data_IF_116134883350
#
_entry.id   IF_116134883350
#
_cell.length_a   1.000
_cell.length_b   1.000
_cell.length_c   1.000
_cell.angle_alpha   90.00
_cell.angle_beta   90.00
_cell.angle_gamma   90.00
#
_symmetry.space_group_name_H-M   'P 1'
#
loop_
_entity.id
_entity.type
_entity.pdbx_description
1 polymer ?
#
# COMPACT_ATOMS: atom_id res chain seq x y z
N UNK A 1 -4.46 30.32 -12.93
CA UNK A 1 -3.05 30.87 -12.07
C UNK A 1 -3.37 30.45 -10.39
N UNK A 2 -2.22 30.10 -9.81
CA UNK A 2 -2.68 30.25 -8.18
C UNK A 2 -2.13 31.32 -7.13
N UNK A 3 -2.87 31.42 -6.59
CA UNK A 3 -3.58 32.54 -5.35
C UNK A 3 -3.57 31.84 -4.24
N UNK A 4 -2.99 32.82 -2.88
CA UNK A 4 -3.29 32.56 -1.95
C UNK A 4 -4.42 33.13 -1.95
N UNK A 5 -5.78 32.87 -1.09
CA UNK A 5 -6.94 33.89 -0.53
C UNK A 5 -7.41 32.95 0.90
N UNK A 6 -8.13 33.00 1.46
CA UNK A 6 -9.11 32.63 2.96
C UNK A 6 -10.31 32.02 2.14
N UNK A 7 -11.28 31.33 3.07
CA UNK A 7 -12.10 30.63 2.86
C UNK A 7 -13.45 32.03 2.57
N UNK A 8 -13.28 32.89 3.24
CA UNK A 8 -14.24 34.28 3.05
C UNK A 8 -14.13 34.78 1.61
N UNK A 9 -12.91 34.52 1.46
CA UNK A 9 -12.76 35.66 -0.44
C UNK A 9 -12.97 34.55 -1.25
N UNK A 10 -13.24 33.23 -1.12
CA UNK A 10 -13.33 32.43 -1.97
C UNK A 10 -14.41 32.60 -3.30
N UNK A 11 -14.63 32.63 -4.64
CA UNK A 11 -15.79 33.05 -5.34
C UNK A 11 -16.91 32.22 -4.58
N UNK A 12 -17.51 32.48 -5.16
CA UNK A 12 -19.29 32.45 -5.08
C UNK A 12 -19.41 31.05 -5.52
N UNK A 13 -19.09 30.91 -6.29
CA UNK A 13 -19.13 29.39 -6.97
C UNK A 13 -18.83 28.33 -5.81
N UNK A 14 -17.75 28.60 -5.08
CA UNK A 14 -17.57 27.45 -4.16
C UNK A 14 -18.13 27.71 -2.95
N UNK A 15 -18.69 26.23 -2.31
CA UNK A 15 -19.46 25.85 -1.50
C UNK A 15 -18.69 25.33 -0.16
N UNK A 16 -17.93 26.06 0.64
CA UNK A 16 -16.80 25.41 1.69
C UNK A 16 -17.87 25.31 2.51
N UNK A 17 -17.63 24.20 3.54
CA UNK A 17 -18.46 23.72 4.71
C UNK A 17 -18.27 24.58 6.00
N UNK A 18 -19.33 24.81 7.11
CA UNK A 18 -19.30 25.40 7.25
C UNK A 18 -18.63 25.46 8.98
N UNK A 19 -17.96 24.42 9.02
CA UNK A 19 -16.82 24.24 10.07
C UNK A 19 -15.32 25.06 10.18
N UNK A 20 -14.89 25.48 8.45
CA UNK A 20 -13.77 26.17 8.66
C UNK A 20 -14.02 27.31 8.68
N UNK A 21 -12.50 27.76 9.31
CA UNK A 21 -12.93 29.32 9.74
C UNK A 21 -13.18 30.31 8.53
N UNK A 22 -13.63 31.36 8.65
CA UNK A 22 -13.53 32.71 7.23
C UNK A 22 -12.14 32.74 6.70
N UNK A 23 -11.12 32.62 8.04
CA UNK A 23 -9.68 33.14 7.70
C UNK A 23 -8.80 32.21 7.43
N UNK A 24 -9.38 30.58 7.36
CA UNK A 24 -8.25 29.53 6.63
C UNK A 24 -7.51 29.87 5.49
N UNK A 25 -6.67 29.44 5.40
CA UNK A 25 -6.04 30.20 4.08
C UNK A 25 -6.04 28.85 3.13
N UNK A 26 -6.26 29.22 1.53
CA UNK A 26 -6.24 28.48 0.68
C UNK A 26 -5.86 28.75 0.14
N UNK A 27 -5.41 28.04 -1.21
CA UNK A 27 -5.03 27.61 -2.26
C UNK A 27 -5.81 27.59 -3.73
N UNK A 28 -6.05 28.62 -4.20
CA UNK A 28 -6.67 28.93 -5.36
C UNK A 28 -6.52 28.91 -6.61
N UNK A 29 -6.67 28.64 -7.46
CA UNK A 29 -6.43 27.94 -8.88
C UNK A 29 -7.62 28.61 -9.92
N UNK A 30 -7.36 29.53 -10.61
CA UNK A 30 -8.19 29.84 -11.54
C UNK A 30 -7.69 29.23 -12.84
N UNK A 31 -8.87 28.72 -13.59
CA UNK A 31 -8.92 28.12 -14.77
C UNK A 31 -8.57 26.35 -14.51
N UNK A 32 -8.92 25.89 -15.55
CA UNK A 32 -8.88 24.19 -15.00
C UNK A 32 -7.20 23.97 -15.03
N UNK A 33 -6.75 23.38 -14.21
CA UNK A 33 -5.50 22.70 -13.30
C UNK A 33 -5.47 20.90 -13.75
N UNK A 34 -4.29 21.25 -14.63
CA UNK A 34 -3.63 20.04 -14.77
C UNK A 34 -2.10 19.66 -14.11
N UNK A 35 -2.38 18.25 -13.27
CA UNK A 35 -1.08 17.81 -11.83
C UNK A 35 -0.31 16.64 -12.47
N UNK A 36 0.91 16.64 -12.47
CA UNK A 36 2.05 15.44 -13.11
C UNK A 36 1.99 14.85 -11.60
N UNK A 37 1.12 13.35 -12.03
CA UNK A 37 1.56 12.55 -10.49
C UNK A 37 -0.17 12.59 -9.76
N UNK A 38 0.42 11.81 -7.97
CA UNK A 38 -0.90 12.60 -7.11
C UNK A 38 -0.82 13.49 -6.76
N UNK A 39 -1.98 13.66 -6.14
CA UNK A 39 -2.62 14.76 -5.21
C UNK A 39 -2.78 13.72 -3.50
N UNK A 40 -1.27 14.43 -3.00
CA UNK A 40 -1.99 14.17 -1.47
C UNK A 40 -2.54 14.92 -0.64
N UNK A 41 -3.65 14.67 -0.11
CA UNK A 41 -4.31 15.03 0.78
C UNK A 41 -4.41 14.61 2.46
N UNK A 42 -3.00 14.30 2.46
CA UNK A 42 -2.99 13.90 4.06
C UNK A 42 -1.96 15.25 4.84
N UNK A 43 -2.07 15.72 5.34
CA UNK A 43 -1.26 16.63 6.65
C UNK A 43 0.04 16.69 6.18
N UNK A 44 0.95 15.59 6.32
CA UNK A 44 1.91 15.02 6.02
C UNK A 44 2.41 15.02 4.95
N UNK A 45 1.90 15.21 3.84
CA UNK A 45 2.34 15.86 2.84
C UNK A 45 3.03 17.12 2.84
N UNK A 46 2.90 18.02 3.53
CA UNK A 46 3.29 19.11 3.91
C UNK A 46 2.63 20.67 3.65
N UNK A 47 1.30 20.56 3.85
CA UNK A 47 0.27 21.63 4.19
C UNK A 47 0.90 22.61 4.81
N UNK A 48 1.21 22.17 6.23
CA UNK A 48 0.79 22.89 7.75
C UNK A 48 2.56 23.72 7.30
N UNK A 49 3.70 22.78 6.08
CA UNK A 49 4.72 23.71 6.95
C UNK A 49 5.27 24.06 5.55
N UNK A 50 4.10 24.24 4.91
CA UNK A 50 3.84 25.34 3.43
C UNK A 50 4.70 24.52 2.16
N UNK A 51 5.30 23.52 2.45
CA UNK A 51 5.62 22.34 1.35
C UNK A 51 5.03 22.34 0.12
N UNK A 52 3.41 22.25 0.21
CA UNK A 52 2.58 21.96 -0.76
C UNK A 52 2.23 23.20 -1.57
N UNK A 53 2.34 24.62 -0.43
CA UNK A 53 1.74 25.74 -1.39
C UNK A 53 3.45 26.39 -2.51
N UNK A 54 4.87 25.84 -1.82
CA UNK A 54 5.86 26.18 -2.65
C UNK A 54 5.91 25.09 -3.52
N UNK A 55 5.58 23.79 -3.75
CA UNK A 55 5.52 22.77 -4.73
C UNK A 55 4.20 23.36 -6.07
N UNK A 56 3.36 23.30 -5.89
CA UNK A 56 2.11 23.73 -6.95
C UNK A 56 2.31 25.52 -7.23
N UNK A 57 2.77 26.19 -6.02
CA UNK A 57 2.46 27.74 -6.81
C UNK A 57 3.60 28.72 -6.35
N UNK A 58 4.71 27.85 -5.87
CA UNK A 58 5.97 29.15 -5.53
C UNK A 58 5.41 29.87 -4.37
N UNK A 59 5.01 29.45 -3.40
CA UNK A 59 4.52 30.31 -2.39
C UNK A 59 5.55 29.63 -1.02
N UNK A 60 6.47 29.95 -0.47
CA UNK A 60 7.15 30.09 0.55
C UNK A 60 6.72 29.58 1.70
N UNK A 61 6.60 29.13 2.75
CA UNK A 61 6.62 28.86 3.93
C UNK A 61 5.15 28.97 4.66
N UNK A 62 3.92 29.44 3.49
CA UNK A 62 2.52 29.15 3.79
C UNK A 62 1.87 28.34 4.19
N UNK A 63 1.52 28.14 5.18
CA UNK A 63 0.38 26.78 5.40
C UNK A 63 -0.82 27.26 5.02
N UNK A 64 -1.73 25.96 4.18
CA UNK A 64 -2.72 26.09 3.37
C UNK A 64 -3.28 24.92 4.16
N UNK A 65 -5.05 25.04 4.15
CA UNK A 65 -5.95 24.39 4.64
C UNK A 65 -6.54 23.54 3.31
N UNK A 66 -6.13 23.92 2.17
CA UNK A 66 -6.78 23.50 1.22
C UNK A 66 -6.21 23.67 -0.02
N UNK A 67 -6.78 23.12 -1.49
CA UNK A 67 -6.70 23.78 -2.42
C UNK A 67 -8.24 23.76 -3.18
N UNK A 68 -8.17 24.95 -4.12
CA UNK A 68 -9.58 25.49 -4.33
C UNK A 68 -9.58 25.44 -5.94
N UNK A 69 -10.03 24.47 -6.40
CA UNK A 69 -9.84 24.77 -8.23
C UNK A 69 -11.31 25.51 -8.66
N UNK A 70 -11.36 26.47 -9.64
CA UNK A 70 -12.45 27.57 -10.44
C UNK A 70 -12.03 26.66 -11.51
N UNK A 71 -12.09 25.52 -12.11
CA UNK A 71 -12.30 24.70 -13.24
C UNK A 71 -12.53 23.30 -13.02
N UNK A 72 -12.04 22.71 -14.23
CA UNK A 72 -11.68 21.22 -14.07
C UNK A 72 -10.12 21.02 -13.25
N UNK A 73 -10.27 19.85 -12.65
CA UNK A 73 -8.54 18.75 -12.05
C UNK A 73 -8.37 18.27 -12.98
N UNK A 74 -7.07 17.78 -13.36
CA UNK A 74 -6.44 17.02 -14.44
C UNK A 74 -5.53 16.19 -13.46
N UNK A 75 -5.27 15.13 -12.81
CA UNK A 75 -4.34 14.15 -12.44
C UNK A 75 -3.67 13.38 -13.18
N UNK A 76 -2.84 13.05 -13.43
CA UNK A 76 -1.80 11.95 -14.03
C UNK A 76 -1.74 10.65 -13.06
N UNK A 77 -1.85 10.76 -11.68
CA UNK A 77 -1.94 9.79 -11.00
C UNK A 77 -3.07 9.71 -9.90
N UNK A 78 -3.36 9.72 -8.64
CA UNK A 78 -4.17 9.47 -7.78
C UNK A 78 -4.35 10.64 -7.02
N UNK A 79 -5.85 10.67 -6.56
CA UNK A 79 -6.08 11.18 -5.75
C UNK A 79 -5.83 10.37 -4.19
N UNK A 80 -5.45 11.04 -3.38
CA UNK A 80 -5.38 10.10 -1.53
C UNK A 80 -5.23 10.93 -0.58
N UNK A 81 -6.11 10.65 -0.17
CA UNK A 81 -6.14 11.05 1.66
C UNK A 81 -5.94 9.26 2.24
N UNK A 82 -5.32 9.19 2.63
CA UNK A 82 -5.15 8.02 3.20
C UNK A 82 -5.47 7.80 4.53
N UNK A 83 -5.10 8.86 5.43
CA UNK A 83 -5.88 9.83 6.65
C UNK A 83 -7.41 9.39 6.75
N UNK A 84 -7.39 8.71 7.60
CA UNK A 84 -9.57 8.24 7.86
C UNK A 84 -9.86 9.71 8.78
N UNK A 85 -8.90 10.40 9.74
CA UNK A 85 -9.30 11.17 10.42
C UNK A 85 -9.37 12.45 10.21
N UNK A 86 -8.54 13.05 9.17
CA UNK A 86 -8.82 14.74 8.95
C UNK A 86 -7.95 14.22 7.41
N UNK A 87 -8.02 15.97 6.82
CA UNK A 87 -6.77 16.26 5.57
C UNK A 87 -7.32 17.65 5.49
N UNK A 88 -6.80 18.55 4.28
CA UNK A 88 -6.93 19.61 3.59
C UNK A 88 -7.89 19.56 2.40
N UNK A 89 -8.86 20.68 2.53
CA UNK A 89 -9.91 20.42 1.68
C UNK A 89 -9.91 20.49 0.41
N UNK A 90 -10.46 20.07 -0.25
CA UNK A 90 -10.24 20.20 -2.17
C UNK A 90 -11.88 20.40 -2.19
N UNK A 91 -11.69 21.34 -3.50
CA UNK A 91 -13.13 22.32 -3.78
C UNK A 91 -12.78 22.32 -5.60
N UNK A 92 -13.31 21.80 -5.69
CA UNK A 92 -13.52 21.61 -7.50
C UNK A 92 -14.62 21.85 -8.33
N UNK A 93 -14.55 22.92 -8.49
CA UNK A 93 -16.24 23.77 -9.43
C UNK A 93 -16.34 22.86 -11.11
N UNK A 94 -15.18 22.33 -11.14
CA UNK A 94 -15.51 21.59 -12.46
C UNK A 94 -15.53 20.01 -12.53
N UNK A 95 -15.16 19.14 -13.27
CA UNK A 95 -14.75 17.59 -13.31
C UNK A 95 -13.43 18.11 -12.51
N UNK A 96 -13.50 16.12 -12.14
CA UNK A 96 -12.19 15.68 -11.65
C UNK A 96 -12.04 14.35 -12.75
N UNK A 97 -10.80 14.33 -13.59
CA UNK A 97 -9.64 13.22 -13.37
C UNK A 97 -9.00 12.88 -12.66
N UNK A 98 -9.06 11.50 -12.26
CA UNK A 98 -7.68 10.61 -12.01
C UNK A 98 -7.82 9.34 -12.28
N UNK A 99 -6.47 9.05 -11.94
CA UNK A 99 -5.92 7.29 -11.87
C UNK A 99 -6.90 6.58 -11.01
N UNK A 100 -7.62 6.94 -9.70
CA UNK A 100 -7.99 6.42 -8.64
C UNK A 100 -8.10 7.54 -7.70
N UNK A 101 -9.14 7.25 -7.05
CA UNK A 101 -9.44 8.46 -5.77
C UNK A 101 -9.51 7.25 -4.23
N UNK A 102 -8.95 8.05 -3.51
CA UNK A 102 -9.38 7.53 -2.04
C UNK A 102 -9.57 9.08 -1.22
N UNK A 103 -10.46 8.37 -0.44
CA UNK A 103 -11.28 9.43 -0.05
C UNK A 103 -11.47 9.09 2.17
N UNK A 104 -10.78 9.59 2.67
CA UNK A 104 -10.43 9.62 4.53
C UNK A 104 -10.95 10.66 4.75
N UNK A 105 -10.49 11.18 5.93
CA UNK A 105 -10.80 12.28 6.67
C UNK A 105 -10.92 13.66 5.96
N UNK A 106 -11.00 13.81 4.90
CA UNK A 106 -10.52 14.92 4.03
C UNK A 106 -12.30 15.34 3.59
N UNK A 107 -12.71 16.48 3.55
CA UNK A 107 -13.58 17.25 2.99
C UNK A 107 -13.30 17.60 1.32
N UNK A 108 -13.72 16.71 0.17
CA UNK A 108 -13.79 16.70 -1.34
C UNK A 108 -14.91 16.70 -1.96
N UNK A 109 -15.06 17.98 -2.40
CA UNK A 109 -16.11 18.70 -3.00
C UNK A 109 -15.69 18.37 -4.93
N UNK A 110 -16.41 18.22 -5.81
CA UNK A 110 -16.34 18.24 -7.11
C UNK A 110 -17.92 18.65 -7.80
N UNK A 111 -18.04 19.38 -7.81
CA UNK A 111 -19.37 20.06 -8.31
C UNK A 111 -19.90 19.52 -9.62
N UNK A 112 -18.67 19.01 -10.70
CA UNK A 112 -18.46 18.40 -11.86
C UNK A 112 -18.82 17.03 -11.55
N UNK A 113 -18.16 16.15 -12.90
CA UNK A 113 -18.36 14.67 -12.55
C UNK A 113 -16.79 13.76 -12.17
N UNK A 114 -17.02 13.39 -11.21
CA UNK A 114 -15.50 12.58 -10.63
C UNK A 114 -15.40 10.98 -11.54
N UNK A 115 -14.31 11.32 -12.58
CA UNK A 115 -13.95 10.59 -13.74
C UNK A 115 -12.57 9.70 -13.06
N UNK A 116 -12.70 8.47 -12.77
CA UNK A 116 -11.49 7.83 -12.24
C UNK A 116 -11.50 6.71 -13.06
N UNK A 117 -10.25 6.61 -13.33
CA UNK A 117 -9.51 5.17 -14.97
C UNK A 117 -9.98 3.79 -13.75
N UNK A 118 -9.77 3.80 -12.35
CA UNK A 118 -9.83 2.10 -11.43
C UNK A 118 -10.75 2.50 -10.78
N UNK A 119 -10.90 3.05 -9.55
CA UNK A 119 -11.66 3.15 -8.10
C UNK A 119 -11.73 4.15 -7.51
N UNK A 120 -12.84 4.37 -7.16
CA UNK A 120 -13.20 5.49 -6.45
C UNK A 120 -13.16 4.57 -4.66
N UNK A 121 -12.66 4.56 -3.49
CA UNK A 121 -12.57 3.98 -2.15
C UNK A 121 -12.89 5.38 -1.04
N UNK A 122 -14.07 5.17 -0.61
CA UNK A 122 -14.35 5.93 0.56
C UNK A 122 -14.21 5.14 1.95
N UNK A 123 -13.65 5.62 2.27
CA UNK A 123 -12.89 4.96 3.81
C UNK A 123 -13.56 5.95 4.97
N UNK A 124 -13.81 5.16 5.97
CA UNK A 124 -13.98 6.31 7.66
C UNK A 124 -14.95 7.39 7.66
N UNK A 125 -15.21 7.72 8.31
CA UNK A 125 -16.67 8.90 8.61
C UNK A 125 -16.11 9.55 8.71
N UNK A 126 -15.52 10.48 9.33
CA UNK A 126 -14.71 12.09 9.53
C UNK A 126 -15.14 12.71 8.61
N UNK A 127 -14.45 11.85 7.27
CA UNK A 127 -14.32 13.48 5.76
C UNK A 127 -15.62 12.90 5.39
N UNK A 128 -15.62 13.64 3.93
CA UNK A 128 -16.73 13.16 3.21
C UNK A 128 -16.49 13.41 1.41
N UNK A 129 -17.00 12.78 0.76
CA UNK A 129 -17.08 13.16 -0.88
C UNK A 129 -18.54 13.64 -1.26
N UNK A 130 -18.11 14.84 -2.00
CA UNK A 130 -19.51 15.22 -2.66
C UNK A 130 -19.27 15.50 -3.79
N UNK A 131 -20.09 14.81 -4.91
CA UNK A 131 -19.79 14.70 -6.58
C UNK A 131 -21.52 15.19 -6.93
N UNK A 132 -21.40 16.82 -7.59
CA UNK A 132 -22.21 17.25 -8.04
C UNK A 132 -22.92 16.62 -9.69
N UNK A 133 -22.02 16.29 -10.18
CA UNK A 133 -22.20 15.72 -11.23
C UNK A 133 -22.01 13.80 -10.84
N UNK A 134 -21.47 12.70 -11.93
CA UNK A 134 -21.69 11.39 -11.71
C UNK A 134 -20.34 11.09 -11.33
N UNK A 135 -20.43 9.39 -10.88
CA UNK A 135 -18.87 8.86 -10.49
C UNK A 135 -18.86 8.05 -11.53
N UNK A 136 -17.52 7.85 -12.64
CA UNK A 136 -17.23 7.33 -13.85
C UNK A 136 -16.02 6.84 -12.79
N UNK A 137 -16.13 5.44 -12.75
CA UNK A 137 -15.00 4.66 -12.61
C UNK A 137 -15.67 2.68 -13.23
N UNK A 138 -14.42 1.95 -12.58
CA UNK A 138 -14.93 0.89 -12.38
C UNK A 138 -15.67 0.34 -11.71
N UNK A 139 -14.85 0.99 -10.10
CA UNK A 139 -15.63 1.14 -9.31
C UNK A 139 -15.72 2.16 -7.86
N UNK A 140 -17.28 2.00 -7.43
CA UNK A 140 -17.09 2.66 -6.13
C UNK A 140 -17.33 1.86 -4.88
N UNK A 141 -16.20 1.86 -4.11
CA UNK A 141 -16.07 1.42 -2.71
C UNK A 141 -16.46 2.33 -1.75
N UNK A 142 -17.23 1.80 -0.69
CA UNK A 142 -17.61 2.25 0.19
C UNK A 142 -17.40 1.11 1.77
N UNK A 143 -16.20 2.33 2.59
CA UNK A 143 -15.90 1.85 4.02
C UNK A 143 -16.51 2.56 4.75
N UNK A 144 -17.75 3.15 4.91
CA UNK A 144 -18.36 3.67 6.39
C UNK A 144 -18.11 5.44 5.91
N UNK A 145 -18.20 5.70 4.78
CA UNK A 145 -17.83 7.22 4.23
C UNK A 145 -18.82 8.00 3.78
N UNK A 146 -18.73 9.13 3.83
CA UNK A 146 -20.12 9.98 4.04
C UNK A 146 -20.01 10.24 1.89
N UNK A 147 -20.83 9.81 1.20
CA UNK A 147 -20.47 10.02 -0.29
C UNK A 147 -21.63 10.21 -0.89
N UNK A 148 -21.55 11.68 -1.16
CA UNK A 148 -23.26 12.47 -1.92
C UNK A 148 -22.93 12.50 -3.29
N UNK A 149 -23.65 11.82 -4.19
CA UNK A 149 -23.93 11.84 -6.13
C UNK A 149 -24.89 12.31 -6.23
N UNK A 150 -24.87 13.62 -6.85
CA UNK A 150 -25.73 13.75 -7.03
C UNK A 150 -26.42 14.03 -8.39
N UNK A 151 -25.84 13.69 -9.43
CA UNK A 151 -25.46 13.13 -11.00
C UNK A 151 -26.22 11.62 -10.49
N UNK A 152 -27.31 11.54 -11.75
CA UNK A 152 -27.73 10.19 -12.29
C UNK A 152 -26.51 9.64 -13.01
N UNK A 153 -26.34 8.19 -12.67
CA UNK A 153 -25.64 7.20 -13.79
C UNK A 153 -25.82 7.63 -15.03
N UNK A 154 -24.82 7.67 -15.86
CA UNK A 154 -25.25 6.93 -17.73
C UNK A 154 -25.84 6.11 -17.60
N UNK A 155 -26.83 6.06 -19.06
CA UNK A 155 -27.66 4.75 -19.42
C UNK A 155 -26.21 3.92 -19.68
N UNK A 156 -26.64 2.70 -19.18
CA UNK A 156 -25.82 1.73 -19.39
C UNK A 156 -24.33 1.74 -18.79
N UNK A 157 -24.13 2.64 -17.29
CA UNK A 157 -22.75 2.19 -16.75
C UNK A 157 -22.46 1.18 -16.55
N UNK A 158 -21.13 0.63 -15.61
CA UNK A 158 -20.84 -0.40 -16.09
C UNK A 158 -20.24 -0.27 -13.84
N UNK A 159 -20.63 0.85 -13.57
CA UNK A 159 -19.76 1.39 -12.34
C UNK A 159 -20.23 -0.02 -11.39
N UNK A 160 -19.65 -0.55 -10.61
CA UNK A 160 -19.62 -1.38 -9.45
C UNK A 160 -19.86 -0.80 -8.45
N UNK A 161 -20.73 -0.89 -7.57
CA UNK A 161 -20.72 -0.51 -6.39
C UNK A 161 -20.81 -1.52 -5.57
N UNK A 162 -19.73 -1.43 -4.40
CA UNK A 162 -19.32 -2.18 -3.10
C UNK A 162 -19.65 -1.13 -1.90
N UNK A 163 -20.39 -2.06 -1.08
CA UNK A 163 -20.74 -1.48 0.27
C UNK A 163 -19.86 -2.70 1.33
N UNK A 164 -18.88 -1.99 1.36
CA UNK A 164 -17.98 -2.84 2.73
C UNK A 164 -18.68 -3.40 3.82
N UNK A 165 -19.56 -2.31 4.67
CA UNK A 165 -20.18 -2.91 5.52
C UNK A 165 -20.93 -4.00 5.41
N UNK A 166 -22.00 -4.29 4.08
CA UNK A 166 -22.62 -5.18 3.93
C UNK A 166 -22.02 -6.94 3.68
N UNK A 167 -20.83 -6.80 2.93
CA UNK A 167 -19.90 -7.26 2.75
C UNK A 167 -18.95 -8.05 3.64
N UNK A 168 -19.40 -7.75 4.78
CA UNK A 168 -18.07 -8.36 5.96
C UNK A 168 -18.90 -9.78 6.13
N UNK A 169 -18.02 -10.82 6.19
CA UNK A 169 -18.42 -11.95 7.18
C UNK A 169 -17.74 -11.55 8.63
N UNK A 170 -18.80 -11.86 9.19
CA UNK A 170 -18.77 -11.18 11.00
C UNK A 170 -17.89 -12.65 11.74
N UNK A 171 -17.56 -13.66 10.80
CA UNK A 171 -16.61 -14.74 11.70
C UNK A 171 -15.38 -15.18 11.03
N UNK A 172 -15.16 -14.56 9.98
CA UNK A 172 -14.12 -13.68 8.86
C UNK A 172 -13.49 -12.07 8.90
N UNK A 173 -13.60 -11.53 9.57
CA UNK A 173 -13.28 -9.85 9.19
C UNK A 173 -12.37 -9.98 8.12
N UNK A 174 -11.73 -10.68 8.00
CA UNK A 174 -10.27 -10.69 6.69
C UNK A 174 -10.78 -10.94 5.58
N UNK A 175 -11.76 -11.75 5.08
CA UNK A 175 -11.64 -12.49 4.42
C UNK A 175 -12.53 -11.39 3.49
N UNK A 176 -11.64 -11.33 2.41
CA UNK A 176 -12.03 -10.57 0.97
C UNK A 176 -13.71 -10.84 0.23
N UNK A 177 -14.75 -9.74 0.33
CA UNK A 177 -15.62 -9.83 0.48
C UNK A 177 -15.59 -10.64 -1.70
N UNK A 178 -17.49 -10.92 -2.05
CA UNK A 178 -17.10 -11.74 -3.22
C UNK A 178 -17.04 -10.86 -4.54
N UNK A 179 -17.49 -9.33 -4.26
CA UNK A 179 -17.85 -8.51 -5.23
C UNK A 179 -16.09 -8.13 -5.45
N UNK A 180 -15.06 -7.78 -4.34
CA UNK A 180 -13.75 -7.31 -4.44
C UNK A 180 -12.42 -8.08 -5.11
N UNK A 181 -13.16 -9.48 -4.79
CA UNK A 181 -12.49 -10.75 -4.98
C UNK A 181 -12.52 -10.71 -6.93
N UNK A 182 -14.09 -10.34 -7.16
CA UNK A 182 -14.37 -10.60 -8.95
C UNK A 182 -13.37 -9.17 -8.91
N UNK A 183 -13.67 -8.09 -8.42
CA UNK A 183 -12.61 -6.63 -9.25
C UNK A 183 -11.34 -7.37 -8.97
N UNK A 184 -10.52 -7.77 -8.50
CA UNK A 184 -9.07 -8.23 -8.33
C UNK A 184 -8.86 -9.64 -8.74
N UNK A 185 -9.80 -9.98 -9.27
CA UNK A 185 -9.29 -11.31 -10.15
C UNK A 185 -9.29 -12.43 -9.62
N UNK A 186 -9.46 -12.82 -8.23
CA UNK A 186 -9.41 -13.66 -7.12
C UNK A 186 -8.26 -13.57 -6.70
N UNK A 187 -7.76 -12.09 -5.93
CA UNK A 187 -6.62 -12.11 -5.62
C UNK A 187 -6.24 -12.77 -3.89
N UNK A 188 -5.33 -13.10 -3.33
CA UNK A 188 -5.22 -14.07 -2.44
C UNK A 188 -4.81 -13.01 -0.99
N UNK A 189 -4.64 -11.56 -1.42
CA UNK A 189 -4.95 -10.90 -0.38
C UNK A 189 -5.77 -10.76 0.95
N UNK A 190 -5.28 -10.57 1.60
CA UNK A 190 -6.39 -10.37 2.72
C UNK A 190 -7.84 -9.32 2.94
N UNK A 191 -8.51 -8.50 3.49
CA UNK A 191 -9.03 -7.82 3.22
C UNK A 191 -8.18 -6.21 3.72
N UNK A 192 -7.79 -6.32 4.90
CA UNK A 192 -6.83 -5.60 5.10
C UNK A 192 -5.55 -4.82 4.42
N UNK A 193 -5.17 -5.94 3.64
CA UNK A 193 -4.45 -5.40 2.42
C UNK A 193 -4.45 -4.93 1.80
N UNK A 194 -5.72 -5.23 1.09
CA UNK A 194 -6.58 -4.32 0.09
C UNK A 194 -6.66 -3.26 0.45
N UNK A 195 -7.99 -2.86 1.67
CA UNK A 195 -7.72 -2.08 2.32
C UNK A 195 -6.52 -0.52 1.84
N UNK A 196 -5.70 -1.49 2.87
CA UNK A 196 -4.20 -0.16 2.78
C UNK A 196 -3.55 -0.43 1.53
N UNK A 197 -3.85 -1.23 0.50
CA UNK A 197 -3.81 -0.82 -0.91
C UNK A 197 -4.42 0.34 -1.60
N UNK A 198 -5.92 0.30 -1.19
CA UNK A 198 -6.84 1.24 -1.71
C UNK A 198 -6.87 2.85 -1.47
N UNK A 199 -6.68 2.58 0.24
CA UNK A 199 -6.25 4.02 0.90
C UNK A 199 -4.77 4.83 0.37
N UNK A 200 -3.89 3.98 0.20
CA UNK A 200 -2.72 4.20 -0.30
C UNK A 200 -2.73 4.61 -2.15
N UNK A 201 -3.57 4.89 -3.02
CA UNK A 201 -3.99 4.76 -3.85
C UNK A 201 -3.56 4.03 -5.02
N UNK A 202 -3.04 3.05 -4.72
CA UNK A 202 -2.52 1.39 -5.35
C UNK A 202 -3.29 1.23 -6.47
N UNK A 203 -2.70 0.51 -7.12
CA UNK A 203 -3.35 0.37 -8.76
C UNK A 203 -4.24 -1.08 -8.39
N UNK A 204 -5.33 -1.39 -8.94
CA UNK A 204 -5.84 -2.44 -8.93
C UNK A 204 -5.08 -3.50 -9.52
N UNK A 205 -4.13 -3.47 -9.85
CA UNK A 205 -3.45 -4.16 -11.03
C UNK A 205 -2.42 -5.09 -10.07
N UNK A 206 -2.10 -4.17 -9.35
CA UNK A 206 -0.78 -4.66 -8.11
C UNK A 206 -1.58 -5.02 -7.21
N UNK A 207 -2.82 -5.52 -6.86
CA UNK A 207 -3.38 -5.98 -6.22
C UNK A 207 -4.55 -7.09 -6.46
N UNK A 208 -4.51 -7.53 -7.88
CA UNK A 208 -5.09 -8.86 -8.15
C UNK A 208 -4.14 -9.68 -8.11
N UNK A 209 -4.61 -10.92 -8.58
CA UNK A 209 -3.88 -12.38 -8.70
C UNK A 209 -2.28 -11.93 -8.96
N UNK A 210 -1.34 -12.33 -8.22
CA UNK A 210 0.08 -12.34 -9.00
C UNK A 210 0.18 -13.26 -9.66
N UNK A 211 0.83 -13.65 -11.14
CA UNK A 211 0.92 -14.44 -11.83
C UNK A 211 2.76 -14.77 -12.02
N UNK A 212 3.24 -13.45 -11.69
CA UNK A 212 5.15 -13.79 -11.57
C UNK A 212 5.63 -14.22 -9.99
N UNK A 213 6.94 -14.95 -10.30
CA UNK A 213 7.51 -14.99 -9.24
C UNK A 213 7.58 -13.49 -8.01
N UNK A 214 7.84 -12.41 -8.72
CA UNK A 214 8.39 -11.32 -8.29
C UNK A 214 6.96 -10.86 -7.44
N UNK A 215 6.07 -10.93 -8.12
CA UNK A 215 4.96 -10.46 -7.85
C UNK A 215 4.60 -11.23 -6.11
N UNK A 216 4.43 -12.55 -6.26
CA UNK A 216 4.32 -13.45 -5.20
C UNK A 216 5.01 -13.55 -4.13
N UNK A 217 5.91 -12.90 -4.76
CA UNK A 217 7.48 -12.80 -3.70
C UNK A 217 6.48 -11.60 -2.80
N UNK A 218 5.75 -10.22 -3.36
CA UNK A 218 5.78 -9.12 -2.82
C UNK A 218 4.54 -9.33 -1.92
N UNK A 219 3.65 -10.28 -2.41
CA UNK A 219 2.55 -10.61 -1.28
C UNK A 219 3.29 -11.89 -0.49
N UNK A 220 3.92 -12.58 -0.04
CA UNK A 220 4.26 -13.18 0.49
C UNK A 220 5.11 -12.28 1.62
N UNK A 221 5.54 -11.36 1.19
CA UNK A 221 6.60 -10.37 2.51
C UNK A 221 5.75 -9.71 2.80
N UNK A 222 4.10 -9.80 2.28
CA UNK A 222 3.54 -8.88 3.33
C UNK A 222 2.41 -9.78 4.40
N UNK A 223 2.23 -11.11 3.78
CA UNK A 223 1.93 -11.70 4.84
C UNK A 223 2.42 -13.19 4.47
N UNK A 224 3.07 -13.50 5.27
CA UNK A 224 3.95 -14.64 4.80
C UNK A 224 3.04 -16.14 4.80
N UNK A 225 2.18 -16.13 5.32
CA UNK A 225 1.10 -17.40 5.29
C UNK A 225 0.68 -17.20 4.27
N UNK A 226 0.55 -16.67 2.94
CA UNK A 226 0.22 -16.67 1.89
C UNK A 226 0.96 -17.62 0.73
N UNK A 227 2.49 -17.59 2.03
CA UNK A 227 3.08 -19.03 1.01
C UNK A 227 1.79 -19.84 1.11
N UNK A 228 1.05 -20.50 1.29
CA UNK A 228 0.17 -21.65 1.22
C UNK A 228 -0.60 -21.60 -0.01
N UNK A 229 -0.87 -20.51 -0.46
CA UNK A 229 -1.60 -19.97 -1.61
C UNK A 229 -1.02 -20.01 -3.17
N UNK A 230 0.29 -19.85 -2.82
CA UNK A 230 1.28 -20.12 -4.05
C UNK A 230 0.77 -21.34 -5.26
N UNK A 231 0.33 -20.90 -6.61
CA UNK A 231 -0.01 -21.76 -7.09
C UNK A 231 1.25 -23.19 -7.57
N UNK A 232 0.89 -24.36 -7.80
CA UNK A 232 1.72 -25.17 -7.55
C UNK A 232 3.00 -25.16 -9.00
N UNK A 233 2.61 -24.45 -9.99
CA UNK A 233 3.43 -24.24 -10.71
C UNK A 233 5.00 -23.12 -10.53
N UNK A 234 4.27 -22.76 -9.76
CA UNK A 234 5.36 -21.58 -9.02
C UNK A 234 6.18 -22.20 -7.82
N UNK A 235 5.93 -23.35 -6.84
CA UNK A 235 6.27 -23.82 -6.24
C UNK A 235 7.79 -24.41 -6.62
N UNK A 236 8.61 -23.77 -6.61
CA UNK A 236 9.97 -24.19 -7.49
C UNK A 236 11.13 -23.84 -6.54
N UNK A 237 12.39 -23.81 -6.63
CA UNK A 237 13.66 -23.42 -5.58
C UNK A 237 13.52 -21.65 -6.28
N UNK A 238 13.39 -21.42 -6.93
CA UNK A 238 13.73 -20.46 -7.94
C UNK A 238 12.56 -19.10 -7.34
N UNK A 239 11.10 -19.77 -6.49
CA UNK A 239 10.59 -18.78 -5.82
C UNK A 239 10.75 -18.73 -4.52
N UNK A 240 11.19 -19.78 -3.82
CA UNK A 240 11.98 -19.73 -2.50
C UNK A 240 13.38 -19.09 -2.52
N UNK A 241 14.11 -19.29 -3.49
CA UNK A 241 15.25 -18.15 -3.10
C UNK A 241 14.67 -16.64 -3.15
N UNK A 242 13.65 -16.56 -4.10
CA UNK A 242 13.22 -15.26 -4.11
C UNK A 242 12.75 -14.60 -2.96
N UNK A 243 11.96 -15.67 -2.23
CA UNK A 243 11.62 -14.95 -0.69
C UNK A 243 12.70 -14.69 0.40
N UNK A 244 13.56 -15.67 -0.06
CA UNK A 244 14.62 -15.31 0.76
C UNK A 244 15.92 -14.51 0.29
N UNK A 245 15.44 -13.49 -0.27
CA UNK A 245 17.12 -12.94 -0.50
C UNK A 245 17.26 -12.04 0.35
N UNK A 246 18.63 -11.26 0.62
CA UNK A 246 19.11 -10.06 1.59
C UNK A 246 18.14 -8.99 2.09
N UNK A 247 16.96 -8.93 0.56
CA UNK A 247 16.17 -7.45 1.32
C UNK A 247 14.99 -7.72 1.65
N UNK A 248 14.57 -9.32 2.39
CA UNK A 248 13.32 -9.75 2.89
C UNK A 248 13.82 -9.03 3.95
N UNK A 249 11.83 -8.42 3.84
CA UNK A 249 11.76 -7.30 5.04
C UNK A 249 10.99 -8.09 6.32
N UNK A 250 10.62 -9.37 5.99
CA UNK A 250 10.21 -10.46 7.16
C UNK A 250 10.92 -10.40 8.54
N UNK A 251 10.96 -9.83 9.69
CA UNK A 251 11.41 -10.37 11.11
C UNK A 251 11.74 -11.83 11.14
N UNK A 252 13.07 -12.30 11.92
CA UNK A 252 13.54 -13.34 11.80
C UNK A 252 12.39 -14.29 12.46
N UNK A 253 11.00 -14.37 13.35
CA UNK A 253 10.62 -15.56 13.49
C UNK A 253 9.56 -15.72 12.30
N UNK A 254 8.90 -14.93 11.50
CA UNK A 254 8.30 -14.77 10.47
C UNK A 254 9.21 -15.51 9.32
N UNK A 255 10.46 -15.51 9.31
CA UNK A 255 11.75 -16.00 8.46
C UNK A 255 11.40 -17.95 8.52
N UNK A 256 10.89 -18.15 10.09
CA UNK A 256 11.11 -19.30 10.67
C UNK A 256 9.93 -20.11 10.32
N UNK A 257 8.65 -19.32 10.08
CA UNK A 257 7.64 -19.72 10.32
C UNK A 257 7.38 -20.32 8.52
N UNK A 258 8.22 -19.15 7.83
CA UNK A 258 8.08 -19.42 6.29
C UNK A 258 8.64 -20.22 5.72
N UNK A 259 9.80 -20.36 6.23
CA UNK A 259 10.82 -21.88 6.15
C UNK A 259 10.18 -23.38 6.47
N UNK A 260 9.77 -23.28 7.34
CA UNK A 260 8.74 -24.23 7.80
C UNK A 260 7.73 -24.92 6.72
N UNK A 261 7.12 -24.10 6.00
CA UNK A 261 5.93 -24.64 4.95
C UNK A 261 6.99 -24.70 3.73
N UNK A 262 8.15 -24.01 3.50
CA UNK A 262 8.21 -24.37 2.29
C UNK A 262 8.59 -26.31 2.06
N UNK A 263 8.08 -26.97 0.97
CA UNK A 263 7.88 -28.64 1.03
C UNK A 263 9.31 -29.08 0.78
N UNK A 264 9.55 -30.09 1.43
CA UNK A 264 10.91 -30.83 1.66
C UNK A 264 11.51 -31.72 0.42
N UNK A 265 10.83 -31.03 -1.05
CA UNK A 265 11.59 -31.56 -1.93
C UNK A 265 12.13 -30.23 -2.69
N UNK A 266 12.09 -29.00 -2.15
CA UNK A 266 12.17 -27.67 -2.28
C UNK A 266 13.30 -26.97 -1.49
N UNK A 267 13.50 -27.81 -0.40
CA UNK A 267 14.61 -27.57 0.76
C UNK A 267 15.98 -27.99 -0.01
N UNK A 268 16.18 -27.50 -1.24
CA UNK A 268 17.34 -27.49 -1.69
C UNK A 268 18.76 -27.01 -0.73
N UNK A 269 19.94 -26.93 -1.31
CA UNK A 269 21.11 -26.80 -0.30
C UNK A 269 21.55 -25.26 -0.87
N UNK A 270 20.90 -24.66 -1.99
CA UNK A 270 20.91 -23.17 -1.81
C UNK A 270 19.88 -22.60 -0.92
N UNK A 271 18.44 -22.97 -0.87
CA UNK A 271 17.33 -22.60 -0.37
C UNK A 271 17.76 -22.59 1.36
N UNK A 272 18.34 -23.69 1.89
CA UNK A 272 18.68 -23.84 3.11
C UNK A 272 19.73 -22.42 3.74
N UNK A 273 20.60 -22.52 2.48
CA UNK A 273 21.81 -21.78 2.86
C UNK A 273 21.08 -20.30 2.94
N UNK A 274 19.94 -19.81 2.07
CA UNK A 274 19.77 -18.45 1.72
C UNK A 274 18.55 -18.36 2.91
N UNK A 275 17.73 -19.04 3.66
CA UNK A 275 17.12 -18.97 4.91
C UNK A 275 18.58 -19.05 5.94
N UNK A 276 19.23 -19.60 6.22
CA UNK A 276 20.35 -19.53 7.51
C UNK A 276 20.91 -18.33 7.56
N UNK A 277 21.36 -17.56 6.14
CA UNK A 277 21.89 -16.18 5.71
C UNK A 277 20.80 -15.25 6.41
N UNK A 278 19.55 -15.25 6.54
CA UNK A 278 18.55 -14.66 7.27
C UNK A 278 18.37 -14.01 8.78
N UNK A 279 18.32 -15.77 8.95
CA UNK A 279 17.47 -16.54 10.51
C UNK A 279 18.44 -17.45 10.53
N UNK A 280 19.57 -18.31 11.25
CA UNK A 280 20.34 -19.12 11.59
C UNK A 280 19.45 -20.52 12.35
N UNK A 281 18.69 -19.78 13.28
CA UNK A 281 17.65 -20.76 13.70
C UNK A 281 16.38 -21.71 13.07
N UNK A 282 16.52 -21.06 11.67
CA UNK A 282 15.41 -21.46 10.35
C UNK A 282 15.66 -22.79 10.37
N UNK A 283 17.15 -23.16 10.39
CA UNK A 283 17.96 -24.97 10.29
C UNK A 283 17.16 -25.81 11.27
N UNK A 284 17.01 -25.22 12.39
CA UNK A 284 15.84 -25.50 13.26
C UNK A 284 14.47 -26.58 12.84
N UNK A 285 14.19 -25.48 12.05
CA UNK A 285 12.94 -26.07 11.50
C UNK A 285 12.91 -27.20 10.07
N UNK A 286 13.86 -27.74 10.29
CA UNK A 286 14.35 -28.67 9.12
C UNK A 286 13.90 -30.30 9.19
N UNK A 287 13.35 -30.95 8.56
CA UNK A 287 12.55 -32.53 8.74
C UNK A 287 13.66 -33.21 9.21
N UNK A 288 13.58 -34.12 10.52
CA UNK A 288 14.53 -34.78 11.38
C UNK A 288 15.50 -35.65 10.31
N UNK A 289 14.92 -35.96 8.92
CA UNK A 289 16.15 -36.39 7.90
C UNK A 289 17.45 -36.00 7.71
N UNK A 290 17.34 -34.42 7.88
CA UNK A 290 18.58 -33.46 8.27
C UNK A 290 19.60 -33.76 9.31
N UNK A 291 20.91 -33.58 9.07
CA UNK A 291 21.96 -33.75 10.15
C UNK A 291 22.04 -32.49 10.18
N UNK A 292 21.61 -31.94 11.33
CA UNK A 292 21.29 -30.69 11.82
C UNK A 292 23.12 -30.17 12.03
N UNK A 293 23.90 -31.00 12.70
CA UNK A 293 25.35 -30.52 12.83
C UNK A 293 25.33 -29.98 12.06
N UNK A 294 25.83 -31.23 10.81
CA UNK A 294 26.04 -31.08 9.08
C UNK A 294 25.60 -29.89 8.45
N UNK A 295 24.56 -29.04 8.32
CA UNK A 295 23.97 -28.07 7.58
C UNK A 295 23.92 -26.96 8.35
N UNK A 296 24.39 -26.73 9.74
CA UNK A 296 24.94 -25.67 10.14
C UNK A 296 26.10 -25.77 10.03
N UNK A 297 27.19 -26.70 9.94
CA UNK A 297 28.72 -25.98 9.60
C UNK A 297 28.26 -25.62 7.73
N UNK A 298 28.00 -26.64 6.80
CA UNK A 298 27.87 -26.42 6.18
C UNK A 298 27.16 -25.70 5.26
N UNK A 299 26.32 -24.85 6.10
CA UNK A 299 26.02 -23.37 5.46
C UNK A 299 26.37 -22.25 6.23
N UNK A 300 27.15 -22.35 7.23
CA UNK A 300 27.41 -21.31 8.21
C UNK A 300 29.79 -20.83 7.20
N UNK A 301 29.87 -21.84 6.85
CA UNK A 301 31.40 -22.08 5.71
C UNK A 301 31.10 -21.66 4.29
N UNK A 302 29.46 -21.34 4.15
CA UNK A 302 29.14 -20.83 2.73
C UNK A 302 28.65 -18.89 2.74
N UNK A 303 28.93 -18.98 3.71
CA UNK A 303 28.48 -17.19 4.12
C UNK A 303 29.40 -15.94 3.44
N UNK A 304 29.48 -15.48 2.74
CA UNK A 304 29.78 -14.22 2.93
C UNK A 304 30.52 -13.59 4.17
N UNK A 305 30.03 -13.49 5.38
CA UNK A 305 30.01 -12.36 5.94
C UNK A 305 29.64 -13.38 7.25
N UNK A 306 29.96 -14.34 8.31
CA UNK A 306 29.84 -15.25 8.89
C UNK A 306 29.64 -14.22 10.26
N UNK A 307 29.93 -12.80 10.52
CA UNK A 307 30.03 -11.89 11.65
C UNK A 307 28.53 -11.84 11.80
N UNK A 308 28.48 -10.94 11.20
CA UNK A 308 26.45 -10.78 10.86
C UNK A 308 25.74 -11.80 11.35
N UNK A 309 26.03 -13.49 12.02
CA UNK A 309 25.01 -14.31 12.38
C UNK A 309 25.38 -15.05 13.15
N UNK A 310 26.93 -15.10 13.62
CA UNK A 310 27.51 -16.09 14.81
C UNK A 310 26.67 -15.69 15.99
N UNK A 311 26.03 -14.78 16.06
CA UNK A 311 25.54 -14.68 17.73
C UNK A 311 24.28 -15.39 17.81
N UNK A 312 23.74 -15.77 16.88
CA UNK A 312 22.43 -16.51 16.94
C UNK A 312 22.27 -17.87 16.78
N UNK A 313 23.59 -18.78 16.21
CA UNK A 313 24.45 -20.08 16.07
C UNK A 313 23.69 -20.99 17.20
N UNK A 314 23.27 -21.71 17.50
CA UNK A 314 22.72 -22.20 18.88
C UNK A 314 23.83 -22.90 19.28
N UNK A 315 24.79 -22.76 20.48
CA UNK A 315 26.33 -23.37 20.74
C UNK A 315 26.38 -24.23 20.51
N UNK A 316 25.52 -25.83 20.83
CA UNK A 316 25.59 -26.99 20.76
C UNK A 316 25.78 -27.27 18.84
N UNK A 317 25.83 -26.37 18.04
CA UNK A 317 25.83 -26.58 16.48
C UNK A 317 27.11 -25.73 16.12
N UNK A 318 27.96 -24.98 16.79
CA UNK A 318 29.31 -24.53 16.64
C UNK A 318 30.50 -25.41 16.83
N UNK A 319 31.00 -25.58 15.51
CA UNK A 319 31.51 -27.32 15.11
C UNK A 319 32.96 -25.95 15.24
N UNK A 320 34.18 -27.04 15.08
CA UNK A 320 35.46 -26.62 15.43
C UNK A 320 35.69 -25.93 13.52
N UNK A 321 35.29 -26.36 12.87
CA UNK A 321 35.84 -25.97 11.16
C UNK A 321 34.78 -24.31 11.40
N UNK A 322 33.99 -24.34 12.29
CA UNK A 322 33.25 -22.55 11.88
C UNK A 322 34.23 -21.96 12.85
N UNK A 323 34.33 -21.98 14.02
CA UNK A 323 35.76 -21.51 14.93
C UNK A 323 36.89 -20.60 14.51
N UNK A 324 37.40 -22.08 13.65
CA UNK A 324 38.71 -21.56 12.66
C UNK A 324 38.36 -20.97 11.58
N UNK A 325 36.93 -21.01 10.70
CA UNK A 325 36.31 -20.31 9.60
C UNK A 325 36.69 -18.70 10.24
N UNK A 326 35.88 -18.35 11.70
CA UNK A 326 35.55 -17.05 12.22
C UNK A 326 37.11 -16.58 12.37
N UNK A 327 37.74 -17.47 12.70
CA UNK A 327 39.29 -17.15 13.44
C UNK A 327 40.11 -16.22 12.18
N UNK A 328 40.26 -17.14 11.28
CA UNK A 328 40.43 -16.80 10.04
C UNK A 328 40.49 -15.48 9.10
N UNK A 329 39.00 -14.79 9.37
CA UNK A 329 38.50 -14.00 8.75
C UNK A 329 38.73 -12.69 9.65
N UNK A 330 38.47 -12.86 10.81
CA UNK A 330 39.20 -12.18 11.78
C UNK A 330 40.33 -11.39 11.77
N UNK A 331 41.29 -12.41 11.22
CA UNK A 331 43.04 -11.77 11.35
C UNK A 331 43.42 -11.53 9.71
N UNK A 332 42.63 -10.93 8.72
CA UNK A 332 42.38 -9.82 7.88
C UNK A 332 42.65 -8.72 7.61
N UNK A 333 43.77 -7.68 7.89
CA UNK A 333 43.78 -5.83 7.56
C UNK A 333 42.67 -5.48 7.22
#
# INVERSE_FOLDING_TARGET
MFTLTTIAELPAAFSAPSWLRPTDPVLLHTGDLALNGDLLLDWSAGWEDGHIAAALAGLQGQAVSGLCVQGDLHLAGALVNADGDSGPLLLVTGALGARQASCGGSHIRVDGDLRVLEVVYGHYNHGQLIVGGQVIAQALVNDDHGIDVRGQPAKGSKLLRIDLSEGRDPDDPETLPAALKKLLKKSPLSLESVRDGLRQGRSLASMATPQTVEEWRNVVWRDYTRIAKIPQELRTEAMYLALLTPQCPLPRPEVHELFSKIPPRELTRAVRQAAFALAPKSLLMLPPKFDLQQEYEACFLALGDPQAVVAEIPTQFMSPAMADHLAARSGKP
#
